data_IF_067936805299
#
_entry.id   IF_067936805299
#
_cell.length_a   1.000
_cell.length_b   1.000
_cell.length_c   1.000
_cell.angle_alpha   90.00
_cell.angle_beta   90.00
_cell.angle_gamma   90.00
#
_symmetry.space_group_name_H-M   'P 1'
#
loop_
_entity.id
_entity.type
_entity.pdbx_description
1 polymer ?
#
# COMPACT_ATOMS: atom_id res chain seq x y z
N UNK A 1 -12.29 -2.74 -6.91
CA UNK A 1 -11.71 -1.82 -6.31
C UNK A 1 -10.21 -2.08 -6.00
N UNK A 2 -9.00 -0.90 -6.01
CA UNK A 2 -7.49 -1.42 -5.88
C UNK A 2 -7.56 0.16 -5.19
N UNK A 3 -6.33 0.48 -4.04
CA UNK A 3 -5.79 1.06 -3.28
C UNK A 3 -4.14 0.98 -3.80
N UNK A 4 -3.77 1.77 -4.31
CA UNK A 4 -2.24 1.66 -4.68
C UNK A 4 -1.43 2.71 -4.29
N UNK A 5 -0.36 2.32 -2.77
CA UNK A 5 0.33 2.88 -1.96
C UNK A 5 1.70 2.63 -1.66
N UNK A 6 2.46 3.91 -1.45
CA UNK A 6 3.84 3.40 -1.54
C UNK A 6 4.54 3.04 -2.56
N UNK A 7 3.62 3.64 -4.07
CA UNK A 7 3.75 3.16 -5.17
C UNK A 7 3.80 4.80 -6.24
N UNK A 8 4.44 3.99 -7.38
CA UNK A 8 4.28 4.87 -8.72
C UNK A 8 3.81 4.32 -9.58
N UNK A 9 3.32 5.21 -10.96
CA UNK A 9 3.63 4.59 -12.14
C UNK A 9 4.50 5.29 -12.74
N UNK A 10 5.38 5.66 -12.33
CA UNK A 10 6.54 6.27 -13.33
C UNK A 10 8.37 5.28 -12.75
N UNK A 11 8.86 5.26 -14.15
CA UNK A 11 9.87 4.76 -14.50
C UNK A 11 10.77 4.51 -13.07
N UNK A 12 11.12 5.66 -11.97
CA UNK A 12 11.60 5.34 -10.76
C UNK A 12 11.64 3.88 -10.31
N UNK A 13 10.59 3.33 -10.37
CA UNK A 13 10.12 2.08 -9.92
C UNK A 13 10.97 1.21 -10.32
N UNK A 14 11.40 0.92 -11.94
CA UNK A 14 12.18 0.21 -12.24
C UNK A 14 13.70 0.45 -11.59
N UNK A 15 13.87 0.93 -10.60
CA UNK A 15 15.37 1.06 -9.56
C UNK A 15 15.13 -0.14 -8.56
N UNK A 16 13.89 -0.56 -8.29
CA UNK A 16 13.77 -1.03 -7.04
C UNK A 16 14.16 -2.71 -6.97
N UNK A 17 13.47 -3.30 -5.70
CA UNK A 17 13.82 -5.22 -5.65
C UNK A 17 13.49 -5.49 -6.99
N UNK A 18 14.11 -6.48 -7.33
CA UNK A 18 14.35 -7.69 -8.30
C UNK A 18 12.86 -7.97 -8.71
N UNK A 19 12.18 -8.75 -7.78
CA UNK A 19 10.93 -8.99 -7.99
C UNK A 19 9.72 -8.22 -8.50
N UNK A 20 10.17 -7.14 -8.18
CA UNK A 20 9.15 -5.71 -8.92
C UNK A 20 9.65 -5.16 -9.66
N UNK A 21 10.57 -4.96 -10.21
CA UNK A 21 11.34 -4.68 -11.45
C UNK A 21 10.99 -5.09 -12.77
N UNK A 22 11.67 -6.31 -12.75
CA UNK A 22 11.43 -7.19 -13.87
C UNK A 22 10.20 -7.36 -14.49
N UNK A 23 9.38 -7.46 -13.67
CA UNK A 23 7.44 -7.67 -14.28
C UNK A 23 7.10 -6.10 -14.90
N UNK A 24 7.78 -4.88 -14.30
CA UNK A 24 7.13 -3.69 -14.16
C UNK A 24 8.45 -3.55 -15.98
N UNK A 25 9.56 -3.29 -15.89
CA UNK A 25 10.34 -3.66 -17.52
C UNK A 25 9.59 -4.45 -18.51
N UNK A 26 9.01 -5.55 -18.35
CA UNK A 26 8.50 -6.33 -18.90
C UNK A 26 7.04 -5.58 -19.40
N UNK A 27 6.60 -5.33 -18.56
CA UNK A 27 5.13 -4.42 -19.02
C UNK A 27 5.23 -3.04 -20.13
N UNK A 28 6.43 -2.23 -19.50
CA UNK A 28 6.98 -1.09 -19.99
C UNK A 28 7.36 -0.88 -21.70
N UNK A 29 8.06 -2.31 -21.93
CA UNK A 29 8.41 -2.80 -23.53
C UNK A 29 6.83 -2.43 -23.93
N UNK A 30 6.35 -2.70 -23.47
CA UNK A 30 4.84 -2.94 -24.86
C UNK A 30 3.25 -1.72 -23.87
N UNK A 31 3.27 -1.12 -22.93
CA UNK A 31 2.55 -0.38 -22.36
C UNK A 31 2.85 0.99 -21.72
N UNK A 32 2.88 2.14 -21.82
CA UNK A 32 2.82 3.40 -21.23
C UNK A 32 2.21 3.27 -20.09
N UNK A 33 2.60 3.87 -18.87
CA UNK A 33 2.01 3.79 -17.49
C UNK A 33 0.86 4.07 -17.38
N UNK A 34 0.54 5.72 -18.48
CA UNK A 34 -1.40 5.45 -18.78
C UNK A 34 -1.93 4.35 -19.27
N UNK A 35 -1.44 4.04 -20.11
CA UNK A 35 -1.67 2.45 -20.79
C UNK A 35 -2.57 1.49 -19.56
N UNK A 36 -1.02 1.26 -18.91
CA UNK A 36 -1.05 0.17 -17.70
C UNK A 36 -2.10 0.62 -16.39
N UNK A 37 -2.10 2.08 -16.36
CA UNK A 37 -3.15 2.57 -15.11
C UNK A 37 -4.79 2.10 -15.76
N UNK A 38 -5.19 2.30 -17.18
CA UNK A 38 -6.12 2.46 -17.42
C UNK A 38 -6.27 0.77 -17.88
N UNK A 39 -5.90 0.19 -18.02
CA UNK A 39 -6.00 -2.01 -17.66
C UNK A 39 -7.46 -1.56 -16.51
N UNK A 40 -7.21 -1.39 -15.78
CA UNK A 40 -8.33 -1.44 -14.66
C UNK A 40 -9.49 -0.84 -15.27
N UNK A 41 -9.80 -0.04 -16.09
CA UNK A 41 -11.54 -0.14 -17.18
C UNK A 41 -12.03 -0.88 -17.27
N UNK A 42 -13.36 -0.44 -17.35
CA UNK A 42 -14.30 0.17 -16.35
C UNK A 42 -14.23 -0.78 -15.10
N UNK A 43 -13.88 -1.53 -15.04
CA UNK A 43 -14.58 -2.73 -13.79
C UNK A 43 -13.95 -2.53 -12.59
N UNK A 44 -12.80 -1.40 -12.20
CA UNK A 44 -11.99 -1.34 -11.19
C UNK A 44 -11.71 0.01 -10.61
N UNK A 45 -12.31 0.12 -9.67
CA UNK A 45 -11.94 1.81 -8.76
C UNK A 45 -10.41 1.91 -8.84
N UNK A 46 -9.86 2.70 -9.01
CA UNK A 46 -8.26 2.86 -8.48
C UNK A 46 -7.85 4.30 -7.93
N UNK A 47 -7.47 4.13 -6.53
CA UNK A 47 -7.08 5.24 -5.55
C UNK A 47 -5.40 4.86 -5.55
N UNK A 48 -4.93 6.18 -6.08
CA UNK A 48 -3.42 6.28 -5.82
C UNK A 48 -3.45 7.08 -4.53
N UNK A 49 -2.57 6.50 -3.80
CA UNK A 49 -2.64 7.24 -2.56
C UNK A 49 -0.92 7.31 -1.82
N UNK A 50 -0.56 8.43 -1.85
CA UNK A 50 0.93 8.18 -1.90
C UNK A 50 1.74 10.04 -0.31
N UNK A 51 2.48 9.89 0.15
CA UNK A 51 2.83 10.92 0.55
C UNK A 51 3.83 11.93 -0.58
N UNK A 52 3.47 13.02 -0.37
CA UNK A 52 3.95 14.47 -0.73
C UNK A 52 5.70 14.38 -0.63
N UNK A 53 6.15 13.79 0.64
CA UNK A 53 7.50 14.18 1.25
C UNK A 53 7.80 12.80 1.04
N UNK A 54 7.42 11.48 0.36
CA UNK A 54 8.39 10.44 -0.04
C UNK A 54 9.42 10.31 -0.82
N UNK A 55 10.42 10.28 0.37
CA UNK A 55 11.60 10.36 -0.30
C UNK A 55 12.63 8.95 -0.98
N UNK A 56 11.12 8.03 -0.48
CA UNK A 56 11.93 6.30 -1.14
C UNK A 56 11.47 6.44 -2.72
N UNK A 57 10.46 7.26 -3.24
CA UNK A 57 10.32 7.31 -4.32
C UNK A 57 10.21 8.13 -4.79
N UNK A 58 9.94 9.50 -4.39
CA UNK A 58 10.33 10.79 -5.54
C UNK A 58 11.63 11.33 -5.03
N UNK A 59 12.52 10.89 -3.91
CA UNK A 59 13.64 11.55 -3.84
C UNK A 59 13.70 13.28 -3.40
N UNK A 60 12.59 14.00 -3.05
CA UNK A 60 12.20 15.18 -3.23
C UNK A 60 12.03 16.36 -3.74
N UNK A 61 11.82 16.29 -5.43
CA UNK A 61 11.80 16.73 -6.22
C UNK A 61 10.49 17.35 -6.41
N UNK A 62 9.42 16.32 -5.96
CA UNK A 62 8.15 16.50 -6.69
C UNK A 62 7.73 15.84 -7.92
N UNK A 63 8.68 15.30 -8.67
CA UNK A 63 8.26 15.22 -10.04
C UNK A 63 7.41 13.91 -10.64
N UNK A 64 7.92 13.14 -9.76
CA UNK A 64 7.13 11.72 -9.54
C UNK A 64 5.63 12.28 -9.60
N UNK A 65 5.58 13.02 -7.90
CA UNK A 65 4.07 13.05 -7.70
C UNK A 65 3.31 13.64 -8.96
N UNK A 66 3.72 15.20 -9.80
CA UNK A 66 3.13 15.58 -10.57
C UNK A 66 3.32 14.75 -12.00
N UNK A 67 4.19 14.04 -12.42
CA UNK A 67 4.00 12.72 -13.48
C UNK A 67 2.67 12.00 -12.74
N UNK A 68 2.64 11.92 -11.94
CA UNK A 68 1.20 10.77 -11.52
C UNK A 68 -0.05 11.30 -11.74
N UNK A 69 0.16 12.79 -11.33
CA UNK A 69 -1.68 13.64 -11.74
C UNK A 69 -1.49 13.57 -12.91
N UNK A 70 -0.36 13.97 -13.76
CA UNK A 70 -0.71 13.74 -15.61
C UNK A 70 -1.27 12.28 -16.15
N UNK A 71 -0.34 11.41 -15.53
CA UNK A 71 -0.95 9.93 -15.59
C UNK A 71 -2.35 9.46 -15.45
N UNK A 72 -2.73 9.93 -14.25
CA UNK A 72 -3.95 9.71 -13.70
C UNK A 72 -5.38 10.58 -14.26
N UNK A 73 -5.02 12.05 -14.94
CA UNK A 73 -5.48 12.86 -15.20
C UNK A 73 -5.99 12.41 -16.64
N UNK A 74 -4.88 12.06 -17.31
CA UNK A 74 -5.30 10.94 -18.76
C UNK A 74 -5.74 10.01 -18.76
N UNK A 75 -5.32 8.86 -18.06
CA UNK A 75 -6.18 7.93 -17.55
C UNK A 75 -7.48 7.47 -17.67
N UNK A 76 -7.93 8.93 -16.33
CA UNK A 76 -9.62 9.44 -16.44
C UNK A 76 -10.16 9.32 -17.65
N UNK A 77 -9.74 9.74 -18.36
CA UNK A 77 -10.44 10.13 -19.65
C UNK A 77 -10.96 8.42 -20.73
N UNK A 78 -9.95 7.85 -20.61
CA UNK A 78 -9.81 5.96 -20.43
C UNK A 78 -11.60 5.48 -19.17
N UNK A 79 -11.47 5.65 -18.25
CA UNK A 79 -12.60 5.48 -17.69
C UNK A 79 -13.59 6.39 -17.55
N UNK A 80 -13.97 7.36 -18.10
CA UNK A 80 -14.85 8.11 -18.68
C UNK A 80 -15.68 7.86 -19.82
N UNK A 81 -14.82 7.70 -20.82
CA UNK A 81 -15.02 6.67 -22.17
C UNK A 81 -15.98 5.62 -22.09
N UNK A 82 -15.07 4.89 -20.75
CA UNK A 82 -15.64 3.36 -20.31
C UNK A 82 -17.25 3.23 -19.62
N UNK A 83 -17.85 4.63 -18.86
CA UNK A 83 -19.02 4.62 -18.54
C UNK A 83 -18.25 4.94 -16.67
N UNK A 84 -17.10 5.08 -16.33
CA UNK A 84 -16.79 5.53 -15.03
C UNK A 84 -15.81 6.25 -14.94
N UNK A 85 -16.61 7.35 -14.74
CA UNK A 85 -16.04 8.76 -14.80
C UNK A 85 -15.09 9.34 -13.33
N UNK A 86 -15.04 8.19 -12.28
CA UNK A 86 -14.49 8.53 -10.72
C UNK A 86 -13.45 7.43 -10.67
N UNK A 87 -13.59 6.52 -12.06
CA UNK A 87 -12.56 5.27 -11.67
C UNK A 87 -11.48 5.43 -11.26
N UNK A 88 -11.09 6.13 -11.75
CA UNK A 88 -9.40 6.47 -11.05
C UNK A 88 -9.07 7.91 -10.54
N UNK A 89 -8.30 8.14 -9.66
CA UNK A 89 -8.16 9.04 -8.86
C UNK A 89 -7.09 8.63 -7.94
N UNK A 90 -6.36 10.45 -7.57
CA UNK A 90 -5.18 10.47 -6.67
C UNK A 90 -5.23 10.70 -5.30
N UNK A 91 -4.82 10.84 -4.51
CA UNK A 91 -4.47 11.42 -3.13
C UNK A 91 -3.39 11.43 -2.73
N UNK A 92 -2.69 13.09 -2.11
CA UNK A 92 -1.64 13.19 -1.97
C UNK A 92 -1.87 13.52 -0.52
N UNK A 93 -0.63 12.95 0.43
CA UNK A 93 -0.64 13.64 1.94
C UNK A 93 0.29 14.80 1.87
N UNK A 94 0.06 15.77 2.39
CA UNK A 94 0.73 17.00 2.57
C UNK A 94 2.14 17.12 3.51
N UNK A 95 3.12 16.45 3.11
CA UNK A 95 4.51 16.65 3.96
C UNK A 95 4.46 14.92 4.46
N UNK A 96 3.60 14.12 4.14
CA UNK A 96 3.56 12.65 4.44
C UNK A 96 4.54 11.84 3.10
N UNK A 97 5.06 10.83 4.22
CA UNK A 97 6.28 10.26 3.34
C UNK A 97 5.52 9.25 3.05
N UNK A 98 6.79 8.11 3.57
CA UNK A 98 6.06 6.17 3.18
C UNK A 98 5.38 5.76 4.02
N UNK A 99 4.11 6.01 3.94
CA UNK A 99 3.40 5.48 4.85
C UNK A 99 2.22 4.87 3.87
N UNK A 100 1.56 3.45 5.00
CA UNK A 100 0.49 2.80 4.30
C UNK A 100 -0.90 3.62 4.75
N UNK A 101 -0.97 4.39 3.60
CA UNK A 101 -2.35 5.26 3.03
C UNK A 101 -3.21 4.43 2.80
N UNK A 102 -3.93 3.55 2.34
CA UNK A 102 -4.51 2.07 2.35
C UNK A 102 -5.27 2.21 3.76
N UNK A 103 -5.04 2.36 4.76
CA UNK A 103 -5.41 2.71 6.19
C UNK A 103 -5.68 3.79 6.49
N UNK A 104 -5.77 5.18 5.76
CA UNK A 104 -6.08 6.01 5.97
C UNK A 104 -7.66 6.42 5.50
N UNK A 105 -8.13 7.78 6.78
CA UNK A 105 -9.34 7.63 5.99
C UNK A 105 -9.95 8.04 5.08
N UNK A 106 -9.11 8.72 3.89
CA UNK A 106 -9.32 8.92 2.48
C UNK A 106 -9.46 7.48 1.61
N UNK A 107 -8.54 6.69 2.13
CA UNK A 107 -8.78 5.29 1.33
C UNK A 107 -10.69 4.38 1.88
N UNK A 108 -10.33 4.77 3.85
CA UNK A 108 -11.68 4.41 3.67
C UNK A 108 -13.21 5.04 3.36
N UNK A 109 -13.16 6.91 2.66
CA UNK A 109 -13.94 6.68 2.04
C UNK A 109 -14.29 6.53 0.67
N UNK A 110 -13.30 6.47 0.39
CA UNK A 110 -13.23 5.80 -1.70
C UNK A 110 -13.62 4.24 -1.31
N UNK A 111 -13.46 3.55 0.13
CA UNK A 111 -14.02 2.05 0.06
C UNK A 111 -15.54 2.60 0.34
N UNK A 112 -16.17 3.68 1.26
CA UNK A 112 -17.44 3.20 1.05
C UNK A 112 -18.06 3.55 -0.05
N UNK A 113 -17.52 4.56 -0.84
CA UNK A 113 -18.48 5.35 -1.96
C UNK A 113 -18.44 4.26 -2.96
N UNK A 114 -17.51 3.07 -3.37
CA UNK A 114 -17.72 1.95 -4.24
C UNK A 114 -17.81 1.00 -3.84
N UNK A 115 -17.79 0.66 -2.49
CA UNK A 115 -18.14 -0.93 -1.99
C UNK A 115 -18.98 -0.98 -1.02
N UNK A 116 -19.18 0.36 -0.18
CA UNK A 116 -19.91 0.55 0.95
C UNK A 116 -19.13 -0.31 2.03
N UNK A 117 -19.61 0.54 3.42
CA UNK A 117 -19.14 0.13 4.35
C UNK A 117 -20.14 -0.05 5.59
N UNK A 118 -21.00 -2.02 5.84
CA UNK A 118 -22.12 -1.90 5.97
C UNK A 118 -22.60 -1.04 7.32
N UNK A 119 -20.78 -1.61 8.51
CA UNK A 119 -21.29 -0.34 9.74
C UNK A 119 -21.61 1.13 10.22
N UNK A 120 -20.84 1.48 8.92
CA UNK A 120 -20.70 2.86 8.84
C UNK A 120 -21.30 4.05 7.77
N UNK A 121 -21.83 4.84 8.21
CA UNK A 121 -22.04 6.10 7.37
C UNK A 121 -20.69 7.03 6.74
N UNK A 122 -20.94 7.23 5.61
CA UNK A 122 -19.88 8.48 5.39
C UNK A 122 -19.69 9.61 6.33
N UNK A 123 -19.90 10.02 6.88
CA UNK A 123 -20.33 11.24 7.82
C UNK A 123 -19.60 10.61 8.62
N UNK A 124 -20.06 9.25 9.30
CA UNK A 124 -19.49 8.59 10.40
C UNK A 124 -17.99 8.62 10.25
N UNK A 125 -17.43 8.10 8.78
CA UNK A 125 -16.28 7.43 8.60
C UNK A 125 -15.64 9.56 8.65
N UNK A 126 -16.05 10.31 8.36
CA UNK A 126 -15.39 11.60 8.25
C UNK A 126 -15.21 12.02 9.35
N UNK A 127 -15.92 11.78 10.86
CA UNK A 127 -16.00 12.04 12.05
C UNK A 127 -15.07 11.27 13.13
N UNK A 128 -14.75 10.28 12.39
CA UNK A 128 -13.81 9.17 13.32
C UNK A 128 -13.13 10.32 14.01
N UNK A 129 -12.23 10.07 15.14
CA UNK A 129 -10.94 10.40 15.45
C UNK A 129 -9.80 9.71 14.56
N UNK A 130 -8.77 10.70 14.84
CA UNK A 130 -7.68 10.17 14.47
C UNK A 130 -6.42 10.08 15.37
N UNK A 131 -5.63 8.79 15.14
CA UNK A 131 -4.41 8.56 16.11
C UNK A 131 -3.18 8.32 15.06
N UNK A 132 -2.07 8.51 15.76
CA UNK A 132 -0.98 8.59 15.36
C UNK A 132 -0.45 7.28 15.54
N UNK A 133 0.03 6.28 14.60
CA UNK A 133 0.13 5.21 14.43
C UNK A 133 1.53 4.72 15.72
N UNK A 134 2.81 5.31 15.79
CA UNK A 134 3.44 5.47 16.31
C UNK A 134 3.52 5.92 18.23
N UNK A 135 2.56 6.58 18.30
CA UNK A 135 2.28 7.25 19.90
C UNK A 135 0.82 6.33 19.94
N UNK A 136 0.37 5.47 19.01
CA UNK A 136 -0.56 4.02 19.49
C UNK A 136 0.39 2.89 19.90
N UNK A 137 1.55 2.64 19.04
CA UNK A 137 2.13 1.60 19.43
C UNK A 137 3.16 2.16 20.76
N UNK A 138 3.59 2.76 21.22
CA UNK A 138 4.00 3.20 22.09
C UNK A 138 3.33 2.60 23.61
N UNK A 139 2.12 3.29 23.91
CA UNK A 139 0.86 2.84 24.09
C UNK A 139 1.07 1.67 24.53
N UNK A 140 1.01 0.84 23.53
CA UNK A 140 0.67 -0.56 24.04
C UNK A 140 2.11 -1.42 24.06
N UNK A 141 3.15 -0.77 24.32
CA UNK A 141 4.20 -1.15 23.90
C UNK A 141 5.03 -2.29 22.86
N UNK A 142 4.16 -1.79 21.43
CA UNK A 142 4.68 -2.06 20.25
C UNK A 142 6.17 -1.81 19.60
N UNK A 143 7.24 -2.51 19.39
CA UNK A 143 8.28 -1.76 18.92
C UNK A 143 8.31 -2.20 17.01
N UNK A 144 8.11 -0.81 16.55
CA UNK A 144 8.39 -0.49 15.22
C UNK A 144 9.46 -0.89 14.82
N UNK A 145 9.89 -1.83 13.80
CA UNK A 145 11.37 -2.08 12.93
C UNK A 145 11.56 -0.87 12.56
N UNK A 146 13.09 -0.74 12.57
CA UNK A 146 13.87 0.59 12.58
C UNK A 146 13.51 1.61 11.31
N UNK A 147 13.62 0.98 10.38
CA UNK A 147 13.33 1.71 8.92
C UNK A 147 11.84 1.99 9.08
N UNK A 148 10.82 1.34 9.95
CA UNK A 148 9.72 1.85 9.87
C UNK A 148 9.19 2.85 10.94
N UNK A 149 10.22 2.91 12.18
CA UNK A 149 9.77 3.78 13.03
C UNK A 149 10.15 5.23 13.54
N UNK A 150 10.06 6.30 12.04
CA UNK A 150 10.11 7.32 11.58
C UNK A 150 8.68 8.09 11.10
N UNK A 151 9.46 9.31 11.56
CA UNK A 151 8.04 10.08 11.63
C UNK A 151 7.65 10.30 10.01
N UNK A 152 8.60 9.62 9.02
CA UNK A 152 8.15 9.88 7.50
C UNK A 152 7.53 8.73 6.88
N UNK A 153 7.52 7.77 7.88
CA UNK A 153 7.00 6.30 7.42
C UNK A 153 6.09 5.88 8.58
N UNK A 154 5.81 4.92 8.76
CA UNK A 154 4.64 3.87 9.37
C UNK A 154 4.34 4.61 10.93
N UNK A 155 5.44 5.11 11.76
CA UNK A 155 5.36 5.63 12.65
C UNK A 155 4.99 6.69 12.82
N UNK A 156 4.66 7.63 11.38
CA UNK A 156 4.02 9.30 10.99
C UNK A 156 2.67 9.21 10.91
N UNK A 157 2.29 7.62 10.79
CA UNK A 157 0.95 7.22 10.04
C UNK A 157 -0.35 7.95 11.02
N UNK A 158 -1.39 8.94 10.59
CA UNK A 158 -2.33 9.33 11.05
C UNK A 158 -3.73 8.70 10.64
N UNK A 159 -3.88 7.29 11.50
CA UNK A 159 -5.04 6.30 11.28
C UNK A 159 -6.39 6.64 11.52
N UNK A 160 -7.46 6.63 11.13
CA UNK A 160 -8.87 6.38 12.10
C UNK A 160 -8.90 5.78 13.04
N UNK A 161 -9.11 6.50 14.19
CA UNK A 161 -9.29 5.18 15.48
C UNK A 161 -10.64 4.33 15.63
N UNK A 162 -10.84 3.67 15.53
CA UNK A 162 -11.60 2.51 15.15
C UNK A 162 -11.69 1.66 16.57
N UNK A 163 -11.13 1.95 17.91
CA UNK A 163 -10.88 1.35 18.93
C UNK A 163 -9.88 -0.25 18.94
N UNK A 164 -9.22 -0.30 17.74
CA UNK A 164 -8.27 -1.38 17.63
C UNK A 164 -7.64 -1.92 18.80
N UNK A 165 -7.15 -3.17 19.28
CA UNK A 165 -6.25 -3.10 20.45
C UNK A 165 -5.66 -4.56 20.02
N UNK A 166 -4.70 -4.51 20.32
CA UNK A 166 -3.26 -5.53 19.83
C UNK A 166 -3.83 -6.76 20.10
N UNK A 167 -3.78 -7.82 18.89
CA UNK A 167 -3.48 -9.28 19.25
C UNK A 167 -2.57 -9.70 19.67
N UNK A 168 -2.78 -10.16 20.64
CA UNK A 168 -1.62 -10.89 22.35
C UNK A 168 -0.09 -11.71 21.01
N UNK A 169 0.77 -11.73 21.11
CA UNK A 169 1.74 -12.58 20.26
C UNK A 169 1.43 -13.81 20.31
N UNK A 170 1.12 -14.61 21.63
CA UNK A 170 1.07 -15.90 21.61
C UNK A 170 -0.67 -16.77 20.58
N UNK A 171 -1.32 -15.26 20.33
CA UNK A 171 -2.05 -15.89 19.23
C UNK A 171 -2.38 -15.29 18.09
N UNK A 172 -0.75 -14.64 17.46
CA UNK A 172 -0.39 -14.21 16.42
C UNK A 172 0.61 -15.56 15.64
N UNK A 173 1.12 -16.09 16.39
CA UNK A 173 2.07 -17.12 16.21
C UNK A 173 1.20 -18.88 15.70
N UNK A 174 1.55 -19.44 14.94
CA UNK A 174 1.10 -20.16 14.32
C UNK A 174 1.65 -21.55 14.34
N UNK A 175 2.95 -21.17 14.41
CA UNK A 175 3.61 -22.71 14.69
C UNK A 175 3.68 -22.37 16.41
N UNK A 176 3.80 -23.35 17.27
CA UNK A 176 4.17 -23.98 18.38
C UNK A 176 5.36 -23.34 18.73
N UNK A 177 6.38 -23.15 20.07
CA UNK A 177 7.40 -22.82 20.17
C UNK A 177 8.34 -24.25 20.04
N UNK A 178 7.91 -25.08 20.05
CA UNK A 178 8.99 -26.42 19.50
C UNK A 178 8.89 -27.05 17.99
N UNK A 179 8.20 -25.89 17.27
CA UNK A 179 8.05 -26.14 15.62
C UNK A 179 8.91 -25.38 15.14
N UNK A 180 9.64 -24.01 15.94
CA UNK A 180 10.18 -23.25 15.37
C UNK A 180 11.93 -23.70 15.51
N UNK A 181 11.94 -23.45 13.58
CA UNK A 181 13.40 -23.94 13.57
C UNK A 181 13.90 -25.13 13.07
N UNK A 182 12.16 -25.86 13.15
CA UNK A 182 12.06 -27.43 12.33
C UNK A 182 12.15 -27.01 11.42
N UNK A 183 13.00 -28.68 10.49
CA UNK A 183 13.31 -29.08 9.13
C UNK A 183 11.91 -28.28 8.06
N UNK A 184 10.87 -28.69 8.17
CA UNK A 184 9.56 -28.70 7.89
C UNK A 184 9.17 -26.99 7.68
N UNK A 185 9.39 -26.22 8.32
CA UNK A 185 9.27 -24.84 8.25
C UNK A 185 10.38 -23.80 8.36
N UNK A 186 11.78 -24.35 7.63
CA UNK A 186 12.97 -23.81 7.27
C UNK A 186 13.62 -23.69 5.40
N UNK A 187 14.01 -23.09 5.32
CA UNK A 187 14.41 -22.88 3.40
C UNK A 187 15.05 -24.03 4.14
N UNK A 188 16.49 -24.09 4.88
CA UNK A 188 17.26 -25.15 4.58
C UNK A 188 17.00 -26.55 5.10
N UNK A 189 16.00 -26.72 5.46
CA UNK A 189 15.03 -27.99 5.29
C UNK A 189 14.69 -28.76 4.36
N UNK A 190 13.77 -27.43 3.33
CA UNK A 190 13.77 -27.59 2.20
C UNK A 190 14.26 -27.58 0.91
N UNK A 191 15.62 -27.22 1.29
CA UNK A 191 16.75 -27.57 0.71
C UNK A 191 17.14 -29.35 0.47
N UNK A 192 17.60 -29.64 1.73
CA UNK A 192 17.70 -31.02 2.21
C UNK A 192 16.72 -31.76 1.71
N UNK A 193 15.03 -31.52 2.04
CA UNK A 193 14.39 -32.58 1.08
C UNK A 193 14.48 -32.73 -0.19
N UNK A 194 14.66 -31.40 -0.68
CA UNK A 194 15.00 -31.36 -2.57
C UNK A 194 16.34 -31.93 -2.81
N UNK A 195 17.43 -32.18 -2.07
CA UNK A 195 18.68 -32.65 -2.77
C UNK A 195 18.26 -34.42 -2.37
N UNK A 196 17.60 -34.71 -1.42
CA UNK A 196 17.84 -35.77 -0.98
C UNK A 196 16.73 -36.82 -1.81
N UNK A 197 15.67 -36.17 -2.62
CA UNK A 197 14.60 -36.40 -3.10
C UNK A 197 15.23 -36.70 -5.18
N UNK A 198 16.50 -35.59 -5.11
CA UNK A 198 17.24 -36.10 -6.34
C UNK A 198 18.33 -36.63 -6.71
N UNK A 199 18.77 -37.41 -5.10
CA UNK A 199 19.20 -38.44 -5.39
C UNK A 199 18.66 -40.41 -5.28
#
# INVERSE_FOLDING_TARGET
MAIVSGWAYDDVVLRTKYCTRLPNERMREQLSWTDYASLAAPDCTVLLANGEADWIIDQGDNSVWERMRQIVSTASNVYKQLGSPDGIHAWFEAEGGHRPYFIYKQSLECIHQHLGTPAMTLQQIRELPTVNSGQWCDQHGIQLEHLYGTPLHQRGATLPDLGLHPTPREKLSYLQPDELGSPQFTVEGWLQEIERKSR
#
